data_IF_375271429990
#
_entry.id   IF_375271429990
#
_cell.length_a   1.000
_cell.length_b   1.000
_cell.length_c   1.000
_cell.angle_alpha   90.00
_cell.angle_beta   90.00
_cell.angle_gamma   90.00
#
_symmetry.space_group_name_H-M   'P 1'
#
loop_
_entity.id
_entity.type
_entity.pdbx_description
1 polymer ?
#
# COMPACT_ATOMS: atom_id res chain seq x y z
N UNK A 1 -35.19 -11.23 -0.37
CA UNK A 1 -34.11 -10.82 -1.45
C UNK A 1 -32.46 -10.03 -0.15
N UNK A 2 -31.89 -11.01 -0.56
CA UNK A 2 -30.18 -11.02 0.12
C UNK A 2 -30.43 -9.27 -0.41
N UNK A 3 -29.58 -8.79 0.51
CA UNK A 3 -28.99 -7.30 0.32
C UNK A 3 -27.89 -7.55 -0.19
N UNK A 4 -27.28 -7.34 -1.23
CA UNK A 4 -26.20 -7.03 -1.80
C UNK A 4 -25.42 -5.71 -1.29
N UNK A 5 -24.78 -6.37 -0.35
CA UNK A 5 -23.73 -5.44 0.33
C UNK A 5 -22.50 -4.81 -0.38
N UNK A 6 -22.70 -4.04 -0.87
CA UNK A 6 -21.90 -3.30 -1.46
C UNK A 6 -21.16 -1.88 -1.05
N UNK A 7 -20.11 -2.71 -0.03
CA UNK A 7 -19.31 -2.32 0.86
C UNK A 7 -18.03 -2.66 0.58
N UNK A 8 -16.76 -1.34 0.66
CA UNK A 8 -15.57 -1.27 0.62
C UNK A 8 -15.13 -1.97 1.21
N UNK A 9 -13.83 -2.53 0.47
CA UNK A 9 -12.71 -3.40 0.82
C UNK A 9 -12.04 -2.94 1.70
N UNK A 10 -11.66 -3.61 2.43
CA UNK A 10 -9.94 -3.12 3.32
C UNK A 10 -9.06 -4.18 3.69
N UNK A 11 -7.71 -4.07 3.74
CA UNK A 11 -6.97 -4.72 4.15
C UNK A 11 -5.25 -4.25 4.47
N UNK A 12 -5.27 -5.01 5.95
CA UNK A 12 -3.98 -4.13 6.60
C UNK A 12 -3.07 -4.97 7.14
N UNK A 13 -2.24 -5.24 6.64
CA UNK A 13 -0.73 -6.10 7.11
C UNK A 13 0.33 -4.95 8.58
N UNK A 14 0.69 -5.41 8.70
CA UNK A 14 1.91 -5.23 9.63
C UNK A 14 2.96 -6.15 10.13
N UNK A 15 3.69 -6.17 9.75
CA UNK A 15 5.32 -6.91 9.64
C UNK A 15 5.14 -7.19 11.61
N UNK A 16 5.95 -7.84 11.87
CA UNK A 16 6.14 -8.21 13.31
C UNK A 16 7.98 -8.45 13.30
N UNK A 17 8.53 -8.62 11.89
CA UNK A 17 9.71 -8.79 12.10
C UNK A 17 10.62 -7.80 10.97
N UNK A 18 11.81 -7.50 11.15
CA UNK A 18 12.17 -6.32 10.03
C UNK A 18 12.38 -6.90 8.86
N UNK A 19 12.54 -6.49 7.70
CA UNK A 19 12.35 -6.39 6.07
C UNK A 19 13.62 -7.86 5.81
N UNK A 20 14.26 -7.64 6.75
CA UNK A 20 15.68 -8.70 6.17
C UNK A 20 15.17 -10.26 6.39
N UNK A 21 14.64 -10.38 7.74
CA UNK A 21 14.25 -11.22 8.02
C UNK A 21 13.26 -11.94 7.02
N UNK A 22 12.47 -11.23 6.04
CA UNK A 22 11.60 -11.85 4.73
C UNK A 22 12.55 -12.22 3.88
N UNK A 23 13.21 -10.84 3.78
CA UNK A 23 14.28 -11.54 2.69
C UNK A 23 14.82 -12.67 2.81
N UNK A 24 15.43 -13.20 3.70
CA UNK A 24 16.14 -14.34 4.28
C UNK A 24 15.24 -15.90 4.38
N UNK A 25 13.82 -15.09 4.79
CA UNK A 25 13.11 -16.07 5.31
C UNK A 25 12.35 -16.91 3.91
N UNK A 26 12.14 -15.80 2.73
CA UNK A 26 11.02 -16.38 1.95
C UNK A 26 11.76 -15.53 0.32
N UNK A 27 12.84 -14.98 0.42
CA UNK A 27 13.78 -14.58 -0.70
C UNK A 27 13.39 -13.08 -1.50
N UNK A 28 12.31 -12.36 -0.81
CA UNK A 28 11.96 -11.18 -0.77
C UNK A 28 11.61 -10.19 0.65
N UNK A 29 11.97 -8.96 0.79
CA UNK A 29 11.36 -8.17 1.52
C UNK A 29 10.02 -7.40 1.43
N UNK A 30 9.74 -7.39 -0.11
CA UNK A 30 8.46 -7.07 -0.74
C UNK A 30 7.48 -8.12 0.13
N UNK A 31 7.90 -9.38 0.84
CA UNK A 31 6.58 -10.01 1.55
C UNK A 31 5.46 -9.04 2.17
N UNK A 32 5.58 -8.19 2.58
CA UNK A 32 4.32 -7.48 3.18
C UNK A 32 3.62 -6.94 2.12
N UNK A 33 4.08 -5.99 0.91
CA UNK A 33 3.68 -5.63 -0.03
C UNK A 33 2.82 -6.55 -1.05
N UNK A 34 3.43 -7.63 -1.48
CA UNK A 34 3.18 -8.76 -2.48
C UNK A 34 1.89 -9.68 -1.46
N UNK A 35 1.37 -9.56 -0.23
CA UNK A 35 1.11 -10.32 0.36
C UNK A 35 -0.25 -9.37 0.54
N UNK A 36 -0.42 -7.65 0.51
CA UNK A 36 -1.26 -6.96 0.50
C UNK A 36 -1.88 -7.12 -0.65
N UNK A 37 -1.28 -6.96 -2.17
CA UNK A 37 -1.72 -6.99 -3.22
C UNK A 37 -2.74 -8.45 -3.11
N UNK A 38 -2.36 -9.43 -3.09
CA UNK A 38 -3.17 -10.96 -2.74
C UNK A 38 -4.47 -10.90 -1.87
N UNK A 39 -4.84 -9.98 -0.69
CA UNK A 39 -5.64 -9.58 0.14
C UNK A 39 -6.46 -8.61 -0.64
N UNK A 40 -5.97 -7.66 -1.54
CA UNK A 40 -6.92 -6.69 -2.33
C UNK A 40 -7.41 -7.59 -3.41
N UNK A 41 -6.85 -8.54 -4.33
CA UNK A 41 -7.28 -9.22 -5.18
C UNK A 41 -8.47 -9.84 -4.76
N UNK A 42 -8.18 -10.56 -3.51
CA UNK A 42 -9.05 -11.74 -3.04
C UNK A 42 -10.50 -10.89 -2.87
N UNK A 43 -10.58 -9.91 -2.59
CA UNK A 43 -11.50 -8.70 -2.76
C UNK A 43 -11.94 -7.76 -2.99
N UNK A 44 -11.48 -8.04 -4.41
CA UNK A 44 -11.27 -7.07 -5.84
C UNK A 44 -13.03 -6.96 -5.95
N UNK A 45 -14.11 -7.78 -6.03
CA UNK A 45 -15.81 -7.63 -6.36
C UNK A 45 -15.98 -7.02 -5.49
N UNK A 46 -15.47 -6.11 -4.57
CA UNK A 46 -15.95 -5.09 -3.41
C UNK A 46 -15.68 -3.86 -3.47
N UNK A 47 -14.76 -3.81 -5.05
CA UNK A 47 -14.65 -1.90 -5.22
C UNK A 47 -14.41 -2.11 -6.97
N UNK A 48 -15.43 -1.60 -7.39
CA UNK A 48 -15.28 -1.16 -9.11
C UNK A 48 -14.58 0.33 -9.80
N UNK A 49 -14.74 0.84 -8.67
CA UNK A 49 -14.53 2.25 -8.80
C UNK A 49 -13.01 3.04 -8.67
N UNK A 50 -12.70 2.13 -8.12
CA UNK A 50 -10.74 3.01 -7.79
C UNK A 50 -10.22 1.93 -6.57
N UNK A 51 -9.09 2.01 -6.07
CA UNK A 51 -8.58 1.72 -5.24
C UNK A 51 -7.50 2.42 -4.70
N UNK A 52 -6.80 1.88 -3.47
CA UNK A 52 -5.46 2.80 -3.07
C UNK A 52 -4.77 2.19 -2.24
N UNK A 53 -3.79 2.28 -1.80
CA UNK A 53 -2.72 1.77 -1.06
C UNK A 53 -2.16 2.85 0.05
N UNK A 54 -1.98 2.45 0.92
CA UNK A 54 -0.77 3.33 1.86
C UNK A 54 0.32 2.40 2.26
N UNK A 55 1.51 2.85 2.70
CA UNK A 55 3.07 2.21 3.50
C UNK A 55 3.39 3.23 4.50
N UNK A 56 4.26 2.68 5.45
CA UNK A 56 4.69 3.37 6.44
C UNK A 56 5.90 2.59 6.69
N UNK A 57 7.19 3.42 6.63
CA UNK A 57 8.05 3.17 6.95
C UNK A 57 8.13 3.24 8.70
N UNK A 58 8.42 2.32 9.76
CA UNK A 58 8.61 2.28 11.25
C UNK A 58 10.27 3.34 11.81
N UNK A 59 10.97 2.46 10.90
CA UNK A 59 11.98 2.92 11.50
C UNK A 59 13.15 3.47 10.56
N UNK A 60 11.98 4.38 9.77
CA UNK A 60 12.36 6.07 9.30
C UNK A 60 13.50 6.45 9.97
N UNK A 61 14.73 7.76 9.69
CA UNK A 61 15.36 8.58 10.14
C UNK A 61 14.69 10.13 10.47
N UNK A 62 14.97 10.69 11.45
CA UNK A 62 14.61 12.20 11.06
C UNK A 62 14.88 12.80 9.58
N UNK A 63 13.90 13.57 9.05
CA UNK A 63 14.13 13.94 7.59
C UNK A 63 13.91 13.27 6.56
N UNK A 64 13.88 11.68 6.90
CA UNK A 64 13.16 10.48 5.61
C UNK A 64 12.04 10.81 5.08
N UNK A 65 11.48 10.44 3.98
CA UNK A 65 10.11 10.29 3.81
C UNK A 65 9.59 8.54 4.68
N UNK A 66 8.61 8.82 5.10
CA UNK A 66 8.12 7.37 5.95
C UNK A 66 6.54 6.85 5.60
N UNK A 67 5.98 7.79 4.76
CA UNK A 67 4.67 7.36 4.79
C UNK A 67 4.30 7.58 3.43
N UNK A 68 3.87 6.74 2.35
CA UNK A 68 3.48 6.75 0.84
C UNK A 68 2.43 6.02 0.95
N UNK A 69 1.58 6.97 -0.13
CA UNK A 69 0.34 6.56 -0.59
C UNK A 69 0.39 6.90 -2.25
N UNK A 70 -0.19 5.85 -2.80
CA UNK A 70 -0.86 5.45 -3.89
C UNK A 70 -2.20 4.91 -4.43
N UNK A 71 -2.58 5.83 -5.45
CA UNK A 71 -4.39 5.54 -5.57
C UNK A 71 -5.08 5.76 -7.41
N UNK A 72 -5.26 4.79 -7.58
CA UNK A 72 -5.69 4.29 -9.00
C UNK A 72 -7.46 4.43 -8.96
N UNK A 73 -8.21 4.88 -10.31
CA UNK A 73 -9.40 4.75 -10.43
C UNK A 73 -9.79 3.46 -11.40
N UNK A 74 -11.16 3.25 -11.17
CA UNK A 74 -11.71 2.17 -12.08
C UNK A 74 -11.14 0.91 -11.50
N UNK A 75 -11.86 -0.26 -12.52
CA UNK A 75 -12.11 -1.59 -12.19
C UNK A 75 -10.11 -2.67 -12.13
N UNK A 76 -9.40 -1.88 -12.87
CA UNK A 76 -8.37 -1.96 -12.80
C UNK A 76 -7.30 -1.09 -11.83
N UNK A 77 -7.83 -0.58 -10.65
CA UNK A 77 -7.09 0.36 -10.15
C UNK A 77 -6.12 -0.56 -8.74
N UNK A 78 -6.04 -1.87 -9.00
CA UNK A 78 -5.18 -2.74 -7.73
C UNK A 78 -4.19 -2.63 -8.65
N UNK A 79 -4.19 -3.14 -10.39
CA UNK A 79 -2.88 -3.34 -11.02
C UNK A 79 -2.41 -2.08 -11.53
N UNK A 80 -2.47 -1.04 -11.55
CA UNK A 80 -2.42 0.15 -11.82
C UNK A 80 -1.76 0.63 -10.53
N UNK A 81 -1.79 0.50 -9.13
CA UNK A 81 -1.29 0.76 -8.23
C UNK A 81 -0.01 0.25 -7.90
N UNK A 82 -0.01 -1.30 -8.28
CA UNK A 82 1.14 -2.39 -7.80
C UNK A 82 1.79 -1.87 -9.06
N UNK A 83 1.61 -2.03 -10.28
CA UNK A 83 2.49 -1.72 -11.39
C UNK A 83 3.47 -0.19 -11.41
N UNK A 84 2.83 0.96 -10.83
CA UNK A 84 3.50 1.93 -10.04
C UNK A 84 4.56 2.18 -9.21
N UNK A 85 3.78 1.79 -8.62
CA UNK A 85 5.16 0.89 -6.90
C UNK A 85 6.05 0.05 -7.91
N UNK A 86 6.02 -1.23 -8.68
CA UNK A 86 6.79 -1.79 -8.98
C UNK A 86 7.91 -0.98 -10.11
N UNK A 87 7.32 -0.08 -10.78
CA UNK A 87 8.00 0.78 -11.29
C UNK A 87 9.06 1.90 -11.34
N UNK A 88 8.88 1.64 -9.56
CA UNK A 88 10.38 2.47 -8.61
C UNK A 88 11.35 1.42 -8.70
N UNK A 89 11.17 0.44 -8.69
CA UNK A 89 12.00 -0.73 -8.77
C UNK A 89 12.58 -1.60 -9.78
N UNK A 90 12.11 -0.80 -10.94
CA UNK A 90 12.58 -1.50 -12.21
C UNK A 90 14.25 -0.99 -12.76
N UNK A 91 14.81 0.04 -12.35
CA UNK A 91 16.56 -0.07 -12.73
C UNK A 91 16.92 -0.35 -11.75
N UNK A 92 16.70 -1.21 -10.90
CA UNK A 92 17.52 -1.13 -9.44
C UNK A 92 18.50 -3.15 -10.00
N UNK A 93 19.23 -3.02 -9.95
CA UNK A 93 20.47 -4.26 -10.54
C UNK A 93 20.01 -5.37 -9.30
N UNK A 94 19.80 -6.91 -9.79
CA UNK A 94 19.50 -7.82 -8.99
C UNK A 94 20.03 -7.91 -7.22
N UNK A 95 21.31 -7.47 -7.40
CA UNK A 95 22.06 -7.43 -5.98
C UNK A 95 21.09 -6.21 -5.02
N UNK A 96 21.02 -5.10 -5.79
CA UNK A 96 20.42 -3.95 -4.87
C UNK A 96 18.56 -4.61 -4.43
N UNK A 97 18.06 -5.04 -5.53
CA UNK A 97 16.93 -5.43 -5.30
C UNK A 97 16.71 -6.20 -3.94
N UNK A 98 17.60 -7.29 -3.94
CA UNK A 98 17.91 -8.05 -2.74
C UNK A 98 18.44 -7.58 -1.91
N UNK A 99 18.94 -6.82 -1.56
CA UNK A 99 19.19 -5.50 -0.83
C UNK A 99 18.16 -4.91 0.81
N UNK A 100 17.70 -5.90 1.27
CA UNK A 100 16.87 -5.29 2.27
C UNK A 100 17.77 -3.93 3.04
N UNK A 101 18.85 -3.78 3.45
CA UNK A 101 18.59 -2.47 4.24
C UNK A 101 18.81 -1.15 2.92
N UNK A 102 19.39 -1.47 1.82
CA UNK A 102 19.25 -0.58 0.68
C UNK A 102 17.38 -0.19 0.53
N UNK A 103 16.43 -1.22 0.48
CA UNK A 103 15.55 -1.00 0.13
C UNK A 103 14.81 -0.01 1.46
N UNK A 104 15.00 -0.75 2.59
CA UNK A 104 14.04 0.07 3.60
C UNK A 104 14.59 2.09 3.82
N UNK A 105 16.19 2.28 2.83
CA UNK A 105 16.79 3.60 2.93
C UNK A 105 16.18 4.12 1.75
N UNK A 106 16.30 3.28 0.68
CA UNK A 106 16.47 4.06 -0.90
C UNK A 106 14.94 4.02 -1.42
N UNK A 107 14.53 2.95 -1.32
CA UNK A 107 12.95 2.57 -1.93
C UNK A 107 11.46 3.43 -1.34
N UNK A 108 10.91 3.75 -1.98
CA UNK A 108 9.32 4.12 -1.88
C UNK A 108 8.71 2.95 -1.38
N UNK A 109 7.58 2.67 -0.55
CA UNK A 109 6.92 1.71 -0.12
C UNK A 109 7.58 0.37 0.62
N UNK A 110 8.94 0.02 0.74
CA UNK A 110 9.63 -0.62 1.12
C UNK A 110 9.54 -0.39 2.72
N UNK A 111 8.23 -1.01 3.15
CA UNK A 111 8.04 -0.01 4.48
C UNK A 111 7.67 -1.61 5.63
N UNK A 112 6.92 -1.44 6.85
CA UNK A 112 6.90 -2.61 7.64
C UNK A 112 4.54 -2.54 7.80
N UNK A 113 4.56 -1.26 8.00
CA UNK A 113 3.26 -1.63 7.97
C UNK A 113 2.16 -1.11 6.37
N UNK A 114 1.17 -1.59 5.96
CA UNK A 114 0.77 -2.10 5.01
C UNK A 114 -0.65 -1.49 4.91
N UNK A 115 -1.58 -0.80 4.11
CA UNK A 115 -3.11 -0.58 4.04
C UNK A 115 -3.32 -0.46 2.75
N UNK A 116 -4.49 -1.28 2.09
CA UNK A 116 -4.91 -1.53 1.04
C UNK A 116 -6.87 -0.98 1.30
N UNK A 117 -7.22 -0.11 0.54
CA UNK A 117 -8.43 -0.05 0.46
C UNK A 117 -8.94 -0.37 -1.21
N UNK A 118 -10.25 -0.83 -0.83
CA UNK A 118 -11.15 -0.60 -2.32
C UNK A 118 -12.93 -0.46 -2.48
N UNK A 119 -12.75 0.59 -3.26
CA UNK A 119 -13.70 1.53 -3.25
C UNK A 119 -14.99 1.13 -4.03
N UNK A 120 -16.27 1.16 -3.31
CA UNK A 120 -17.66 0.57 -3.76
C UNK A 120 -18.17 2.46 -3.49
N UNK A 121 -18.57 3.41 -4.44
CA UNK A 121 -19.21 4.38 -4.41
C UNK A 121 -20.98 4.12 -4.40
N UNK A 122 -21.53 4.59 -2.65
CA UNK A 122 -22.89 4.52 -2.39
C UNK A 122 -23.60 5.91 -3.30
N UNK A 123 -22.94 7.04 -3.31
CA UNK A 123 -23.18 8.46 -3.18
C UNK A 123 -23.16 9.08 -4.37
N UNK A 124 -22.55 8.58 -5.49
CA UNK A 124 -22.51 9.21 -6.86
C UNK A 124 -20.98 10.20 -7.43
N UNK A 125 -20.38 10.20 -6.27
CA UNK A 125 -19.16 11.28 -5.99
C UNK A 125 -18.23 10.28 -7.02
N UNK A 126 -17.48 10.69 -7.50
CA UNK A 126 -16.42 10.13 -8.42
C UNK A 126 -14.63 11.07 -8.63
N UNK A 127 -13.53 10.43 -8.62
CA UNK A 127 -12.44 11.05 -8.95
C UNK A 127 -11.88 10.44 -7.63
N UNK A 128 -10.06 10.76 -8.23
CA UNK A 128 -9.16 10.13 -7.20
C UNK A 128 -9.13 10.96 -5.48
N UNK A 129 -9.85 12.00 -5.58
CA UNK A 129 -10.06 12.99 -3.94
C UNK A 129 -10.81 11.76 -3.15
N UNK A 130 -11.97 10.74 -3.50
CA UNK A 130 -12.92 10.17 -2.59
C UNK A 130 -12.41 8.80 -2.87
N UNK A 131 -11.24 8.69 -2.92
CA UNK A 131 -10.55 7.02 -3.31
C UNK A 131 -10.09 6.85 -1.54
N UNK A 132 -9.44 5.89 -1.07
CA UNK A 132 -9.11 6.61 0.20
C UNK A 132 -7.81 4.99 0.25
N UNK A 133 -6.11 5.52 0.79
CA UNK A 133 -6.52 6.03 2.06
C UNK A 133 -6.14 7.48 1.67
N UNK A 134 -6.72 8.16 2.94
CA UNK A 134 -6.71 9.57 2.63
C UNK A 134 -5.44 10.02 3.97
N UNK A 135 -4.53 11.26 3.37
CA UNK A 135 -3.44 10.78 4.19
C UNK A 135 -3.55 12.60 4.89
N UNK A 136 -3.52 12.66 6.02
CA UNK A 136 -3.17 14.42 6.80
C UNK A 136 -1.37 13.80 7.79
N UNK A 137 -0.36 14.85 6.58
CA UNK A 137 0.56 14.94 6.80
C UNK A 137 0.96 16.06 7.94
N UNK A 138 2.04 15.64 8.91
CA UNK A 138 2.71 16.67 9.78
C UNK A 138 4.12 16.17 9.63
N UNK A 139 4.84 17.75 10.31
CA UNK A 139 6.28 17.03 10.64
C UNK A 139 6.23 16.47 11.88
N UNK A 140 5.58 16.26 12.73
CA UNK A 140 5.21 15.44 13.76
C UNK A 140 5.07 14.05 13.78
N UNK A 141 6.06 13.23 13.63
CA UNK A 141 5.46 11.95 13.47
C UNK A 141 4.24 11.35 14.15
N UNK A 142 3.87 11.97 15.39
CA UNK A 142 2.64 11.45 15.85
C UNK A 142 1.65 12.09 15.69
N UNK A 143 1.62 13.22 14.73
CA UNK A 143 0.21 13.72 14.10
C UNK A 143 -0.11 13.39 13.02
N UNK A 144 0.68 12.53 11.90
CA UNK A 144 0.43 11.91 10.99
C UNK A 144 -1.21 10.93 10.98
N UNK A 145 -1.80 11.42 10.11
CA UNK A 145 -2.95 9.80 10.73
C UNK A 145 -3.17 9.63 8.71
N UNK A 146 -3.35 8.22 8.57
CA UNK A 146 -3.69 7.21 7.64
C UNK A 146 -5.24 6.82 7.60
N UNK A 147 -6.11 7.14 6.55
CA UNK A 147 -7.64 6.86 7.05
C UNK A 147 -8.24 6.05 5.94
N UNK A 148 -9.07 4.94 6.16
CA UNK A 148 -9.37 4.39 5.33
C UNK A 148 -10.88 4.07 5.89
N UNK A 149 -12.15 3.85 5.28
CA UNK A 149 -13.45 3.70 5.51
C UNK A 149 -14.51 4.53 4.60
#
# INVERSE_FOLDING_TARGET
MEQLKHECGVAMIRLLKPLEYYEQKYGTWMYGLNKLYLLMEKQHNRGQEGAGLACVKLEANPGEEYMFRERALGSGAITEIFDTVHGHFRDLTPEQLHDADYAKRCLPFAGEVYMGHLRYSTTGKSGLTYVHPFLRRNNWRAKNLALCG
#
